data_IF_815136532603
#
_entry.id   IF_815136532603
#
_cell.length_a   1.000
_cell.length_b   1.000
_cell.length_c   1.000
_cell.angle_alpha   90.00
_cell.angle_beta   90.00
_cell.angle_gamma   90.00
#
_symmetry.space_group_name_H-M   'P 1'
#
loop_
_entity.id
_entity.type
_entity.pdbx_description
1 polymer ?
#
# COMPACT_ATOMS: atom_id res chain seq x y z
N UNK A 1 -18.74 -3.71 -8.66
CA UNK A 1 -19.61 -2.80 -7.01
C UNK A 1 -19.70 -1.60 -6.89
N UNK A 2 -19.89 -0.75 -7.76
CA UNK A 2 -20.78 0.37 -7.61
C UNK A 2 -21.74 0.24 -8.04
N UNK A 3 -22.41 -0.73 -8.78
CA UNK A 3 -23.64 -0.80 -9.25
C UNK A 3 -24.27 -1.51 -7.87
N UNK A 4 -23.59 -2.20 -6.75
CA UNK A 4 -24.11 -3.39 -6.22
C UNK A 4 -24.62 -2.26 -4.82
N UNK A 5 -24.20 -1.57 -4.21
CA UNK A 5 -24.53 -0.11 -3.56
C UNK A 5 -25.62 0.53 -3.84
N UNK A 6 -25.89 0.63 -5.15
CA UNK A 6 -26.49 1.81 -6.11
C UNK A 6 -28.07 1.09 -5.99
N UNK A 7 -28.21 -0.67 -6.05
CA UNK A 7 -29.08 -1.45 -5.60
C UNK A 7 -29.46 -1.88 -3.90
N UNK A 8 -28.57 -1.40 -3.36
CA UNK A 8 -28.72 -1.02 -1.81
C UNK A 8 -29.82 0.28 -1.55
N UNK A 9 -29.54 1.39 -2.23
CA UNK A 9 -29.96 2.66 -1.92
C UNK A 9 -31.36 2.17 -2.69
N UNK A 10 -31.40 1.77 -3.63
CA UNK A 10 -33.04 1.67 -3.86
C UNK A 10 -32.75 2.33 -5.39
N UNK A 11 -31.90 2.10 -5.87
CA UNK A 11 -31.59 2.64 -7.79
C UNK A 11 -32.06 1.95 -9.02
N UNK A 12 -33.33 2.78 -9.26
CA UNK A 12 -34.08 1.88 -10.00
C UNK A 12 -33.93 2.66 -11.51
N UNK A 13 -33.00 1.79 -12.56
CA UNK A 13 -32.36 2.08 -14.05
C UNK A 13 -33.77 2.54 -15.08
N UNK A 14 -34.71 2.09 -14.63
CA UNK A 14 -35.96 2.87 -15.31
C UNK A 14 -37.28 3.60 -15.18
N UNK A 15 -36.88 3.98 -13.89
CA UNK A 15 -37.95 4.78 -12.89
C UNK A 15 -37.14 6.80 -13.82
N UNK A 16 -38.56 7.74 -14.18
CA UNK A 16 -38.43 8.59 -14.88
C UNK A 16 -37.56 9.24 -13.69
N UNK A 17 -37.93 9.54 -12.55
CA UNK A 17 -36.93 10.00 -11.31
C UNK A 17 -36.90 9.10 -10.15
N UNK A 18 -35.88 9.28 -9.48
CA UNK A 18 -35.36 8.34 -8.79
C UNK A 18 -35.53 8.93 -7.04
N UNK A 19 -35.83 8.06 -5.96
CA UNK A 19 -36.49 9.00 -4.82
C UNK A 19 -35.31 9.01 -4.45
N UNK A 20 -35.51 9.92 -3.28
CA UNK A 20 -34.75 10.90 -2.47
C UNK A 20 -33.49 9.93 -1.51
N UNK A 21 -33.72 8.98 -1.27
CA UNK A 21 -32.70 8.26 -0.74
C UNK A 21 -31.77 7.55 -1.58
N UNK A 22 -32.58 7.35 -2.95
CA UNK A 22 -31.15 6.96 -3.94
C UNK A 22 -30.48 7.90 -4.86
N UNK A 23 -30.97 9.34 -4.78
CA UNK A 23 -29.87 10.47 -5.03
C UNK A 23 -29.36 10.46 -3.97
N UNK A 24 -29.61 10.40 -2.38
CA UNK A 24 -28.77 10.67 -1.01
C UNK A 24 -27.66 9.78 -1.87
N UNK A 25 -27.78 8.12 -1.67
CA UNK A 25 -27.03 7.11 -1.94
C UNK A 25 -26.29 7.28 -3.18
N UNK A 26 -26.40 7.96 -4.43
CA UNK A 26 -25.62 8.29 -5.31
C UNK A 26 -24.23 9.24 -4.32
N UNK A 27 -24.69 10.45 -4.26
CA UNK A 27 -24.25 11.88 -4.20
C UNK A 27 -22.88 11.08 -2.74
N UNK A 28 -23.17 10.30 -1.67
CA UNK A 28 -22.10 9.19 -1.05
C UNK A 28 -21.64 9.02 -1.79
N UNK A 29 -21.34 7.95 -2.39
CA UNK A 29 -21.17 7.28 -3.12
C UNK A 29 -19.81 8.14 -3.66
N UNK A 30 -20.12 8.94 -4.37
CA UNK A 30 -18.58 9.78 -5.00
C UNK A 30 -18.40 11.06 -4.19
N UNK A 31 -18.59 11.08 -2.98
CA UNK A 31 -17.99 12.43 -2.05
C UNK A 31 -17.44 11.66 -0.46
N UNK A 32 -18.53 11.16 0.40
CA UNK A 32 -18.28 10.81 1.49
C UNK A 32 -17.23 9.44 1.48
N UNK A 33 -17.89 8.19 1.16
CA UNK A 33 -17.47 6.92 1.07
C UNK A 33 -16.25 7.30 0.05
N UNK A 34 -15.63 7.43 -0.81
CA UNK A 34 -14.20 7.94 -1.13
C UNK A 34 -13.18 8.70 -0.46
N UNK A 35 -13.72 9.58 0.43
CA UNK A 35 -13.11 10.63 1.26
C UNK A 35 -12.45 9.62 2.46
N UNK A 36 -13.53 8.78 3.33
CA UNK A 36 -12.85 8.08 4.49
C UNK A 36 -12.07 7.22 4.02
N UNK A 37 -12.56 6.43 2.75
CA UNK A 37 -11.26 5.61 1.93
C UNK A 37 -9.77 5.88 2.17
N UNK A 38 -9.98 7.67 1.58
CA UNK A 38 -8.65 8.05 1.33
C UNK A 38 -8.08 8.55 3.10
N UNK A 39 -8.39 8.87 3.69
CA UNK A 39 -8.24 9.13 5.02
C UNK A 39 -7.37 7.97 5.83
N UNK A 40 -8.14 7.01 5.64
CA UNK A 40 -7.86 5.33 6.05
C UNK A 40 -6.60 5.33 5.36
N UNK A 41 -6.10 5.47 4.46
CA UNK A 41 -4.81 5.42 3.42
C UNK A 41 -4.13 6.50 3.92
N UNK A 42 -4.61 7.92 4.24
CA UNK A 42 -3.14 8.73 4.74
C UNK A 42 -3.50 8.30 6.21
N UNK A 43 -4.20 7.76 6.81
CA UNK A 43 -3.63 6.83 8.35
C UNK A 43 -2.77 5.80 8.47
N UNK A 44 -2.81 4.59 7.52
CA UNK A 44 -1.68 3.77 7.25
C UNK A 44 -0.66 4.30 6.96
N UNK A 45 -0.69 4.91 5.85
CA UNK A 45 1.02 6.03 5.44
C UNK A 45 1.30 6.43 6.63
N UNK A 46 1.23 7.49 7.38
CA UNK A 46 1.36 8.28 8.40
C UNK A 46 2.11 7.21 9.26
N UNK A 47 1.44 5.73 9.61
CA UNK A 47 1.82 4.95 10.47
C UNK A 47 3.14 3.79 10.03
N UNK A 48 3.25 4.21 9.06
CA UNK A 48 4.18 3.40 7.71
C UNK A 48 5.70 3.72 8.33
N UNK A 49 6.00 5.02 9.03
CA UNK A 49 7.14 5.92 9.35
C UNK A 49 8.05 5.82 8.74
N UNK A 50 7.63 6.44 7.12
CA UNK A 50 8.70 6.59 6.14
C UNK A 50 9.86 7.53 6.02
N UNK A 51 10.38 7.14 7.71
CA UNK A 51 11.01 8.67 8.01
C UNK A 51 12.98 8.19 7.66
N UNK A 52 13.39 9.50 7.00
CA UNK A 52 14.95 8.91 6.58
C UNK A 52 15.37 8.74 7.54
N UNK A 53 15.39 8.23 9.04
CA UNK A 53 16.01 7.26 10.10
C UNK A 53 16.14 6.02 9.70
N UNK A 54 14.90 5.59 9.26
CA UNK A 54 14.29 4.22 8.95
C UNK A 54 14.84 4.01 7.62
N UNK A 55 15.01 5.32 6.67
CA UNK A 55 15.58 4.85 5.47
C UNK A 55 17.08 4.91 5.17
N UNK A 56 18.30 5.18 6.53
CA UNK A 56 19.38 5.18 6.43
C UNK A 56 19.61 3.85 7.44
N UNK A 57 18.87 3.37 8.26
CA UNK A 57 19.06 2.21 9.02
C UNK A 57 18.87 0.76 8.13
N UNK A 58 18.03 1.11 6.89
CA UNK A 58 18.46 0.21 6.35
C UNK A 58 19.29 0.39 5.17
N UNK A 59 19.73 1.26 4.50
CA UNK A 59 20.87 1.24 4.07
C UNK A 59 21.85 1.14 4.41
N UNK A 60 22.21 1.78 5.76
CA UNK A 60 23.62 0.98 6.90
C UNK A 60 23.07 -1.04 6.91
N UNK A 61 22.06 -1.35 7.11
CA UNK A 61 22.03 -2.86 7.08
C UNK A 61 22.15 -3.48 5.69
N UNK A 62 21.89 -2.90 4.54
CA UNK A 62 22.04 -3.25 3.42
C UNK A 62 23.74 -3.65 2.96
N UNK A 63 24.15 -2.27 3.61
CA UNK A 63 25.35 -2.49 2.90
C UNK A 63 26.36 -3.51 3.98
N UNK A 64 25.85 -3.58 5.25
CA UNK A 64 26.15 -4.60 6.28
C UNK A 64 26.56 -6.11 5.57
N UNK A 65 25.37 -6.09 5.03
CA UNK A 65 25.05 -7.59 4.29
C UNK A 65 26.09 -7.72 2.97
N UNK A 66 26.07 -6.34 2.30
CA UNK A 66 26.76 -6.56 1.33
C UNK A 66 28.55 -6.72 1.72
N UNK A 67 29.01 -6.15 2.93
CA UNK A 67 30.54 -6.42 2.60
C UNK A 67 30.69 -8.12 3.51
N UNK A 68 29.55 -8.47 4.33
CA UNK A 68 29.87 -10.21 4.72
C UNK A 68 29.88 -10.71 3.65
N UNK A 69 28.89 -10.88 2.40
CA UNK A 69 28.67 -12.03 1.23
C UNK A 69 30.09 -11.42 0.42
N UNK A 70 30.85 -10.29 0.42
CA UNK A 70 32.07 -10.00 -0.05
C UNK A 70 33.16 -10.97 0.56
N UNK A 71 33.74 -10.55 2.22
CA UNK A 71 34.72 -11.21 3.25
C UNK A 71 34.00 -12.76 2.61
N UNK A 72 32.66 -13.39 2.55
CA UNK A 72 32.58 -15.04 2.67
C UNK A 72 33.32 -15.43 1.37
N UNK A 73 32.73 -14.69 0.17
CA UNK A 73 33.34 -15.04 -0.82
C UNK A 73 34.93 -15.04 -0.77
N UNK A 74 35.44 -13.82 -0.61
CA UNK A 74 36.79 -13.95 -0.63
C UNK A 74 37.88 -14.68 0.10
N UNK A 75 37.45 -15.52 1.80
CA UNK A 75 37.89 -16.63 2.44
C UNK A 75 38.00 -17.84 1.00
N UNK A 76 36.69 -17.91 0.31
CA UNK A 76 36.59 -19.21 0.21
C UNK A 76 37.26 -19.13 -1.22
N UNK A 77 37.54 -18.34 -1.99
CA UNK A 77 38.26 -18.12 -2.93
C UNK A 77 40.04 -18.69 -2.32
N UNK A 78 40.81 -17.88 -1.35
CA UNK A 78 41.93 -17.85 -0.58
C UNK A 78 41.83 -19.52 -0.13
N UNK A 79 40.86 -20.24 0.11
CA UNK A 79 40.99 -21.39 0.82
C UNK A 79 41.16 -22.50 -0.44
N UNK A 80 40.14 -22.18 -1.76
CA UNK A 80 40.58 -22.91 -3.25
C UNK A 80 41.31 -22.66 -3.54
N UNK A 81 42.43 -21.65 -3.49
CA UNK A 81 43.73 -21.21 -4.17
C UNK A 81 44.73 -22.46 -3.68
N UNK A 82 44.67 -22.56 -1.86
CA UNK A 82 45.60 -22.87 -1.15
C UNK A 82 45.66 -24.55 -1.09
N UNK A 83 44.08 -24.93 -1.45
CA UNK A 83 44.07 -26.39 -1.58
C UNK A 83 44.33 -27.20 -3.12
N UNK A 84 45.06 -26.11 -3.74
CA UNK A 84 45.48 -26.15 -5.27
C UNK A 84 46.99 -26.86 -5.20
#
# INVERSE_FOLDING_TARGET
MVGFLLSWYGYDAGAKAQSADAINGIVLLFTVIPGIGYLITAGVVRLLKVDRETMKQIQQDLEKRRNNYRELNDFQELNAAETK
#
